data_IF_524322753239
#
_entry.id   IF_524322753239
#
_cell.length_a   1.000
_cell.length_b   1.000
_cell.length_c   1.000
_cell.angle_alpha   90.00
_cell.angle_beta   90.00
_cell.angle_gamma   90.00
#
_symmetry.space_group_name_H-M   'P 1'
#
loop_
_entity.id
_entity.type
_entity.pdbx_description
1 polymer ?
#
# COMPACT_ATOMS: atom_id res chain seq x y z
N UNK A 1 16.91 -12.07 -4.61
CA UNK A 1 15.37 -11.68 -3.74
C UNK A 1 14.79 -10.50 -4.23
N UNK A 2 13.80 -9.99 -4.29
CA UNK A 2 12.86 -8.94 -4.72
C UNK A 2 12.51 -7.80 -3.58
N UNK A 3 13.13 -6.88 -3.22
CA UNK A 3 12.35 -5.92 -2.15
C UNK A 3 11.23 -5.04 -2.61
N UNK A 4 10.08 -4.92 -2.21
CA UNK A 4 9.17 -3.77 -2.61
C UNK A 4 8.65 -2.66 -1.84
N UNK A 5 8.62 -1.79 -1.85
CA UNK A 5 7.09 -0.65 -0.79
C UNK A 5 6.35 -0.16 -1.98
N UNK A 6 5.72 0.71 -1.31
CA UNK A 6 5.05 1.32 -2.01
C UNK A 6 4.65 3.13 -0.72
N UNK A 7 4.38 4.00 -1.67
CA UNK A 7 3.47 5.27 -0.68
C UNK A 7 2.07 5.07 -1.65
N UNK A 8 1.22 5.71 -0.32
CA UNK A 8 -0.08 5.79 -0.71
C UNK A 8 -0.71 7.88 -0.40
N UNK A 9 -0.82 8.76 -1.42
CA UNK A 9 -1.61 9.53 -1.35
C UNK A 9 -2.58 9.83 -0.42
N UNK A 10 -2.71 10.17 0.64
CA UNK A 10 -3.36 10.18 2.06
C UNK A 10 -4.50 11.21 1.45
N UNK A 11 -4.16 12.11 0.86
CA UNK A 11 -5.40 13.12 0.78
C UNK A 11 -6.24 12.89 -0.55
N UNK A 12 -5.93 11.87 -1.15
CA UNK A 12 -6.41 11.46 -2.09
C UNK A 12 -7.26 10.23 -1.99
N UNK A 13 -6.83 9.23 -0.87
CA UNK A 13 -7.36 7.89 -0.27
C UNK A 13 -8.59 8.41 0.12
N UNK A 14 -9.32 7.10 0.15
CA UNK A 14 -10.91 7.74 0.49
C UNK A 14 -11.28 6.24 1.50
N UNK A 15 -10.46 5.25 1.99
CA UNK A 15 -10.36 4.08 2.78
C UNK A 15 -11.42 3.15 2.40
N UNK A 16 -11.57 2.80 0.87
CA UNK A 16 -12.27 1.78 0.57
C UNK A 16 -12.01 0.33 0.77
N UNK A 17 -11.24 0.12 0.93
CA UNK A 17 -10.34 -0.79 1.58
C UNK A 17 -10.42 -2.10 0.48
N UNK A 18 -10.33 -1.94 -0.83
CA UNK A 18 -9.98 -2.63 -2.03
C UNK A 18 -8.89 -3.03 -2.31
N UNK A 19 -7.60 -2.13 -1.77
CA UNK A 19 -6.20 -2.50 -1.37
C UNK A 19 -5.26 -3.95 -0.62
N UNK A 20 -6.37 -3.95 0.85
CA UNK A 20 -6.17 -4.51 2.26
C UNK A 20 -6.39 -6.11 1.15
N UNK A 21 -7.37 -6.12 0.55
CA UNK A 21 -8.10 -7.55 0.53
C UNK A 21 -7.64 -8.01 -0.92
N UNK A 22 -6.82 -7.25 -1.50
CA UNK A 22 -5.91 -7.59 -3.25
C UNK A 22 -4.33 -7.98 -2.78
N UNK A 23 -4.56 -7.55 -1.61
CA UNK A 23 -2.78 -7.75 -0.89
C UNK A 23 -2.50 -9.68 -0.53
N UNK A 24 -1.09 -9.59 -1.48
CA UNK A 24 -1.47 -11.38 -1.31
C UNK A 24 -0.09 -11.16 0.21
N UNK A 25 0.16 -10.16 0.63
CA UNK A 25 0.78 -10.48 1.79
C UNK A 25 0.28 -9.88 3.15
N UNK A 26 -1.03 -9.57 2.95
CA UNK A 26 -1.48 -9.05 4.30
C UNK A 26 -0.76 -7.73 5.07
N UNK A 27 0.31 -6.85 3.72
CA UNK A 27 0.83 -5.89 4.92
C UNK A 27 0.06 -4.55 4.59
N UNK A 28 -1.18 -4.71 3.70
CA UNK A 28 -1.94 -3.41 3.90
C UNK A 28 -2.93 -3.33 4.47
N UNK A 29 -3.49 -2.00 5.44
CA UNK A 29 -4.12 -1.99 6.67
C UNK A 29 -4.66 -0.35 6.61
N UNK A 30 -5.95 0.13 7.30
CA UNK A 30 -6.99 1.07 7.33
C UNK A 30 -5.98 1.32 8.26
N UNK A 31 -5.30 3.13 8.43
CA UNK A 31 -4.89 3.86 9.47
C UNK A 31 -6.17 4.29 10.42
N UNK A 32 -6.31 3.10 11.46
CA UNK A 32 -7.87 3.87 12.57
C UNK A 32 -7.42 4.90 13.30
N UNK A 33 -5.87 5.59 13.40
CA UNK A 33 -5.56 6.82 14.48
C UNK A 33 -5.83 7.99 13.67
N UNK A 34 -5.53 7.53 12.30
CA UNK A 34 -5.03 8.72 11.71
C UNK A 34 -6.74 8.98 10.86
N UNK A 35 -6.74 10.39 10.39
CA UNK A 35 -8.69 10.78 9.63
C UNK A 35 -7.41 11.82 8.45
N UNK A 36 -7.74 11.65 7.28
CA UNK A 36 -7.20 12.58 6.15
C UNK A 36 -7.62 13.75 5.97
N UNK A 37 -7.76 15.16 5.12
CA UNK A 37 -8.22 15.96 5.30
C UNK A 37 -9.88 16.36 5.22
N UNK A 38 -10.82 14.91 4.35
CA UNK A 38 -11.59 14.59 4.09
C UNK A 38 -12.42 13.77 5.33
N UNK A 39 -11.97 12.87 6.12
CA UNK A 39 -12.60 11.98 7.10
C UNK A 39 -12.44 11.08 6.85
N UNK A 40 -11.57 10.20 6.29
CA UNK A 40 -11.85 8.96 6.02
C UNK A 40 -10.45 8.66 6.60
N UNK A 41 -10.37 7.39 6.99
CA UNK A 41 -8.96 6.55 7.67
C UNK A 41 -8.04 6.09 6.38
N UNK A 42 -7.26 6.47 5.66
CA UNK A 42 -5.97 5.98 4.41
C UNK A 42 -5.98 4.74 4.79
N UNK A 43 -5.49 4.52 3.72
CA UNK A 43 -4.09 3.10 3.58
C UNK A 43 -3.62 3.19 4.16
N UNK A 44 -2.71 2.37 4.87
CA UNK A 44 -1.30 2.77 5.04
C UNK A 44 -0.64 1.02 4.90
N UNK A 45 1.28 1.31 4.79
CA UNK A 45 2.02 -0.21 4.81
C UNK A 45 2.52 -0.15 6.17
N UNK A 46 1.75 -1.58 6.74
CA UNK A 46 2.69 -1.84 7.91
C UNK A 46 3.18 -3.60 7.22
N UNK A 47 4.49 -3.05 6.91
CA UNK A 47 5.69 -3.98 6.75
C UNK A 47 6.63 -4.21 7.20
N UNK A 48 6.41 -4.55 9.25
CA UNK A 48 7.37 -4.90 9.85
C UNK A 48 8.77 -5.47 9.19
N UNK A 49 8.40 -6.92 8.68
CA UNK A 49 8.89 -8.00 7.95
C UNK A 49 9.54 -8.03 6.77
N UNK A 50 9.42 -7.08 5.91
CA UNK A 50 9.59 -6.48 4.32
C UNK A 50 9.14 -7.16 3.70
N UNK A 51 7.97 -8.27 4.05
CA UNK A 51 7.15 -8.74 2.76
C UNK A 51 6.54 -8.34 1.50
N UNK A 52 6.49 -6.76 1.32
CA UNK A 52 5.80 -6.51 0.32
C UNK A 52 7.01 -6.42 -1.04
N UNK A 53 6.71 -7.42 -2.22
CA UNK A 53 6.85 -7.71 -2.67
C UNK A 53 6.86 -6.90 -4.52
N UNK A 54 6.30 -5.71 -4.00
CA UNK A 54 5.98 -4.45 -5.63
C UNK A 54 5.55 -5.30 -6.01
N UNK A 55 4.74 -6.26 -6.39
CA UNK A 55 3.85 -6.85 -7.09
C UNK A 55 2.68 -6.12 -7.81
N UNK A 56 2.41 -4.66 -7.43
CA UNK A 56 1.50 -3.77 -7.79
C UNK A 56 0.10 -3.88 -7.93
N UNK A 57 -0.23 -4.74 -7.45
CA UNK A 57 -1.97 -5.59 -7.29
C UNK A 57 -2.67 -4.67 -6.74
N UNK A 58 -2.31 -3.60 -5.27
CA UNK A 58 -3.14 -2.62 -4.56
C UNK A 58 -2.91 -1.33 -5.87
N UNK A 59 -2.11 -0.81 -6.25
CA UNK A 59 -2.21 0.17 -7.35
C UNK A 59 -3.13 0.05 -8.33
N UNK A 60 -3.15 -1.39 -8.96
CA UNK A 60 -4.21 -1.96 -10.18
C UNK A 60 -5.70 -1.66 -9.36
N UNK A 61 -5.71 -2.08 -8.28
CA UNK A 61 -7.33 -2.23 -7.69
C UNK A 61 -7.59 -0.69 -7.81
N UNK A 62 -7.10 0.28 -6.89
CA UNK A 62 -6.97 1.70 -6.63
C UNK A 62 -7.64 2.50 -7.63
N UNK A 63 -9.30 2.31 -7.39
CA UNK A 63 -9.65 3.58 -8.48
C UNK A 63 -9.77 4.46 -8.27
N UNK A 64 -9.05 5.04 -7.12
CA UNK A 64 -8.45 6.35 -7.42
C UNK A 64 -6.97 6.92 -7.48
N UNK A 65 -5.88 5.82 -8.00
CA UNK A 65 -4.78 6.04 -7.81
C UNK A 65 -3.79 6.58 -7.06
N UNK A 66 -4.07 5.92 -6.34
CA UNK A 66 -3.72 6.79 -4.47
C UNK A 66 -2.20 6.14 -4.59
N UNK A 67 -2.22 4.63 -4.95
CA UNK A 67 -0.61 4.34 -4.46
C UNK A 67 0.58 3.85 -5.98
N UNK A 68 1.60 4.41 -5.35
CA UNK A 68 3.22 4.19 -5.82
C UNK A 68 3.65 2.98 -5.79
N UNK A 69 4.27 2.21 -6.42
CA UNK A 69 4.88 1.05 -6.34
C UNK A 69 6.22 0.93 -6.47
N UNK A 70 6.98 0.77 -5.61
CA UNK A 70 8.49 0.79 -5.68
C UNK A 70 9.17 -0.67 -5.62
N UNK A 71 9.90 -0.67 -6.71
CA UNK A 71 10.34 -2.46 -6.72
C UNK A 71 12.02 -2.50 -7.10
N UNK A 72 12.86 -3.03 -5.76
CA UNK A 72 14.42 -3.08 -5.85
C UNK A 72 14.98 -4.38 -6.18
N UNK A 73 15.63 -4.61 -7.33
CA UNK A 73 16.14 -5.97 -7.42
C UNK A 73 17.03 -5.50 -6.44
N UNK A 74 16.88 -7.07 -5.59
CA UNK A 74 18.48 -7.65 -4.28
C UNK A 74 19.38 -7.45 -5.45
N UNK A 75 20.40 -7.15 -5.22
CA UNK A 75 21.73 -7.61 -5.80
C UNK A 75 22.37 -8.99 -5.57
N UNK A 76 22.27 -10.15 -6.62
CA UNK A 76 22.60 -11.43 -6.02
C UNK A 76 23.95 -11.18 -5.81
N UNK A 77 24.20 -11.74 -4.63
CA UNK A 77 25.31 -12.20 -3.87
C UNK A 77 26.24 -13.66 -4.76
#
# INVERSE_FOLDING_TARGET
>A
MVKGTITIDQDRCKGCELCTGVCPKDVLVMDNDTLNAKGYHPALLQDPDELCTGCAQCAVICPDVCITVYRDPIPAR
#
